data_IF_186272301479
#
_entry.id   IF_186272301479
#
_cell.length_a   1.000
_cell.length_b   1.000
_cell.length_c   1.000
_cell.angle_alpha   90.00
_cell.angle_beta   90.00
_cell.angle_gamma   90.00
#
_symmetry.space_group_name_H-M   'P 1'
#
loop_
_entity.id
_entity.type
_entity.pdbx_description
1 polymer ?
#
# COMPACT_ATOMS: atom_id res chain seq x y z
N UNK A 1 -26.05 3.83 20.02
CA UNK A 1 -26.06 2.98 18.84
C UNK A 1 -25.83 4.06 17.66
N UNK A 2 -24.60 4.07 16.93
CA UNK A 2 -24.73 4.87 15.98
C UNK A 2 -24.49 4.25 14.60
N UNK A 3 -25.59 4.53 13.61
CA UNK A 3 -25.70 3.59 12.30
C UNK A 3 -25.40 4.37 11.04
N UNK A 4 -24.77 4.48 10.31
CA UNK A 4 -24.32 5.30 9.06
C UNK A 4 -25.80 5.45 8.02
N UNK A 5 -26.20 6.56 7.95
CA UNK A 5 -27.66 6.94 7.28
C UNK A 5 -27.77 6.14 5.74
N UNK A 6 -26.45 6.49 5.16
CA UNK A 6 -25.73 6.03 4.16
C UNK A 6 -24.68 5.10 3.79
N UNK A 7 -24.73 4.46 2.86
CA UNK A 7 -23.57 3.59 2.87
C UNK A 7 -22.40 3.88 1.49
N UNK A 8 -21.48 4.01 1.83
CA UNK A 8 -20.91 4.64 0.25
C UNK A 8 -20.55 3.11 -0.74
N UNK A 9 -20.08 4.00 -1.78
CA UNK A 9 -20.11 2.96 -3.07
C UNK A 9 -21.08 2.68 -4.15
N UNK A 10 -20.96 1.90 -4.86
CA UNK A 10 -21.74 1.27 -5.22
C UNK A 10 -22.87 0.68 -5.30
N UNK A 11 -23.71 0.23 -5.63
CA UNK A 11 -25.10 -0.51 -5.05
C UNK A 11 -24.49 -2.03 -4.51
N UNK A 12 -23.74 -2.53 -4.91
CA UNK A 12 -22.99 -3.47 -4.63
C UNK A 12 -22.41 -3.41 -3.56
N UNK A 13 -21.17 -2.33 -3.17
CA UNK A 13 -20.76 -2.02 -1.71
C UNK A 13 -21.70 -2.02 -0.87
N UNK A 14 -22.78 -1.33 -0.97
CA UNK A 14 -23.98 -0.52 -0.19
C UNK A 14 -24.53 -2.45 0.42
N UNK A 15 -25.37 -2.83 -0.66
CA UNK A 15 -25.56 -4.57 -0.32
C UNK A 15 -24.42 -5.28 1.06
N UNK A 16 -23.35 -5.16 0.64
CA UNK A 16 -22.27 -6.02 1.47
C UNK A 16 -22.43 -5.03 2.88
N UNK A 17 -22.39 -4.15 2.61
CA UNK A 17 -21.84 -3.43 4.29
C UNK A 17 -22.96 -3.42 5.12
N UNK A 18 -24.30 -3.25 3.81
CA UNK A 18 -25.42 -3.60 4.55
C UNK A 18 -25.88 -4.56 5.41
N UNK A 19 -25.97 -5.88 4.89
CA UNK A 19 -25.56 -7.21 5.38
C UNK A 19 -24.13 -7.39 6.62
N UNK A 20 -23.49 -6.83 5.91
CA UNK A 20 -22.11 -7.20 7.12
C UNK A 20 -22.37 -6.46 8.59
N UNK A 21 -22.88 -5.03 8.43
CA UNK A 21 -23.23 -4.03 9.90
C UNK A 21 -24.25 -4.89 10.37
N UNK A 22 -25.39 -5.35 9.61
CA UNK A 22 -26.43 -6.30 10.63
C UNK A 22 -26.27 -7.30 11.29
N UNK A 23 -25.08 -8.29 10.88
CA UNK A 23 -24.68 -9.24 11.13
C UNK A 23 -24.14 -8.98 12.63
N UNK A 24 -23.61 -7.75 12.96
CA UNK A 24 -22.73 -7.44 13.79
C UNK A 24 -23.43 -6.26 15.01
N UNK A 25 -24.80 -5.98 14.24
CA UNK A 25 -25.86 -4.63 14.95
C UNK A 25 -26.14 -5.02 16.60
N UNK A 26 -25.85 -6.52 16.81
CA UNK A 26 -26.54 -6.76 18.04
C UNK A 26 -25.80 -7.52 18.72
N UNK A 27 -24.52 -7.73 18.20
CA UNK A 27 -23.72 -8.65 19.03
C UNK A 27 -22.25 -7.59 19.68
N UNK A 28 -22.83 -7.89 21.38
CA UNK A 28 -22.14 -7.18 22.03
C UNK A 28 -20.65 -7.33 22.15
N UNK A 29 -20.04 -7.89 21.28
CA UNK A 29 -18.37 -8.00 21.23
C UNK A 29 -17.85 -6.96 20.12
N UNK A 30 -18.83 -6.31 19.32
CA UNK A 30 -18.45 -5.74 18.57
C UNK A 30 -18.94 -4.02 19.10
N UNK A 31 -17.43 -3.17 18.67
CA UNK A 31 -17.56 -1.91 19.61
C UNK A 31 -17.72 -0.84 18.35
N UNK A 32 -17.20 -0.90 17.49
CA UNK A 32 -17.71 -0.23 16.09
C UNK A 32 -17.34 -1.28 14.92
N UNK A 33 -17.96 -0.67 13.42
CA UNK A 33 -17.43 -0.97 12.08
C UNK A 33 -16.92 0.44 11.46
N UNK A 34 -16.22 0.21 10.84
CA UNK A 34 -15.25 1.06 10.01
C UNK A 34 -14.88 0.85 9.00
N UNK A 35 -15.61 1.93 7.68
CA UNK A 35 -15.11 1.77 6.73
C UNK A 35 -13.64 2.75 6.15
N UNK A 36 -12.99 2.10 5.31
CA UNK A 36 -11.87 2.61 5.27
C UNK A 36 -11.40 3.01 3.86
N UNK A 37 -10.34 3.62 3.28
CA UNK A 37 -9.81 3.40 1.81
C UNK A 37 -10.75 4.33 0.81
N UNK A 38 -10.46 3.90 -0.66
CA UNK A 38 -11.64 4.29 -0.99
C UNK A 38 -13.36 4.92 -0.98
N UNK A 39 -13.53 4.04 -0.62
CA UNK A 39 -14.85 4.14 0.61
C UNK A 39 -14.82 5.77 1.45
N UNK A 40 -14.07 5.47 2.32
CA UNK A 40 -14.21 6.24 3.61
C UNK A 40 -13.91 7.56 2.90
N UNK A 41 -12.98 7.70 1.80
CA UNK A 41 -12.51 9.19 1.63
C UNK A 41 -13.61 9.42 0.45
N UNK A 42 -14.43 8.86 -0.20
CA UNK A 42 -15.48 9.16 -1.42
C UNK A 42 -14.71 9.40 -2.29
N UNK A 43 -13.79 8.85 -2.60
CA UNK A 43 -12.72 8.48 -4.30
C UNK A 43 -13.33 6.94 -4.61
N UNK A 44 -13.69 6.62 -4.42
CA UNK A 44 -14.47 4.82 -4.57
C UNK A 44 -14.38 5.41 -6.55
N UNK A 45 -14.80 3.61 -7.21
CA UNK A 45 -15.33 3.44 -8.22
C UNK A 45 -16.11 2.15 -8.69
N UNK A 46 -16.10 1.48 -9.64
CA UNK A 46 -16.89 0.24 -9.37
C UNK A 46 -15.82 -1.11 -9.14
N UNK A 47 -14.77 -0.26 -9.14
CA UNK A 47 -13.29 -1.21 -9.37
C UNK A 47 -12.44 -0.95 -7.74
N UNK A 48 -13.29 -0.25 -6.73
CA UNK A 48 -12.95 -0.37 -5.51
C UNK A 48 -13.22 -1.42 -4.47
N UNK A 49 -12.38 -1.61 -3.70
CA UNK A 49 -12.52 -3.01 -2.50
C UNK A 49 -13.17 -2.35 -1.79
N UNK A 50 -13.43 -3.11 -0.18
CA UNK A 50 -14.22 -2.60 0.60
C UNK A 50 -13.12 -3.12 1.88
N UNK A 51 -12.52 -1.66 2.42
CA UNK A 51 -11.46 -2.11 3.40
C UNK A 51 -12.38 -2.21 4.81
N UNK A 52 -12.33 -2.86 5.42
CA UNK A 52 -13.08 -3.18 6.83
C UNK A 52 -11.96 -2.91 8.00
N UNK A 53 -12.29 -2.00 9.02
CA UNK A 53 -11.79 -2.59 10.50
C UNK A 53 -12.96 -2.61 11.57
N UNK A 54 -12.95 -3.73 12.06
CA UNK A 54 -13.88 -4.39 13.19
C UNK A 54 -13.55 -3.73 14.36
N UNK A 55 -13.39 -3.21 15.41
CA UNK A 55 -12.87 -2.93 16.79
C UNK A 55 -13.92 -3.44 17.76
N UNK A 56 -12.96 -4.70 18.36
CA UNK A 56 -13.47 -5.42 18.89
C UNK A 56 -13.68 -4.79 20.45
N UNK A 57 -14.80 -5.86 21.58
CA UNK A 57 -14.01 -5.22 23.03
C UNK A 57 -13.01 -6.01 23.52
N UNK A 58 -11.97 -5.27 24.34
CA UNK A 58 -10.96 -5.91 25.14
C UNK A 58 -10.94 -7.36 25.28
N UNK A 59 -9.89 -8.35 25.41
CA UNK A 59 -9.86 -9.43 26.07
C UNK A 59 -10.54 -10.21 24.72
N UNK A 60 -11.38 -9.81 23.80
CA UNK A 60 -12.23 -10.60 22.64
C UNK A 60 -11.37 -11.38 21.62
N UNK A 61 -11.15 -12.35 21.46
CA UNK A 61 -10.27 -13.66 20.58
C UNK A 61 -11.50 -13.77 19.28
N UNK A 62 -11.25 -13.42 18.41
CA UNK A 62 -12.11 -12.96 17.11
C UNK A 62 -11.39 -14.66 16.21
N UNK A 63 -12.13 -15.70 16.31
CA UNK A 63 -11.58 -16.72 15.22
C UNK A 63 -12.45 -16.37 13.46
N UNK A 64 -11.25 -15.52 13.09
CA UNK A 64 -11.56 -15.01 11.87
C UNK A 64 -12.02 -15.59 10.87
N UNK A 65 -12.13 -16.89 10.44
CA UNK A 65 -12.41 -18.28 9.44
C UNK A 65 -13.86 -18.43 10.15
N UNK A 66 -14.38 -18.47 11.11
CA UNK A 66 -15.69 -19.00 11.55
C UNK A 66 -16.43 -17.90 11.58
N UNK A 67 -16.01 -16.50 11.45
CA UNK A 67 -16.61 -15.24 11.64
C UNK A 67 -17.19 -15.24 10.06
N UNK A 68 -16.50 -15.45 9.28
CA UNK A 68 -16.61 -14.86 7.54
C UNK A 68 -17.31 -16.04 6.56
N UNK A 69 -16.97 -17.40 7.37
CA UNK A 69 -18.13 -18.48 6.81
C UNK A 69 -19.54 -17.84 7.39
N UNK A 70 -19.37 -17.60 9.08
CA UNK A 70 -20.97 -16.95 9.31
C UNK A 70 -21.58 -15.75 8.29
N UNK A 71 -20.69 -14.36 8.06
CA UNK A 71 -21.03 -13.80 6.96
C UNK A 71 -21.24 -14.12 5.47
N UNK A 72 -20.84 -14.82 5.43
CA UNK A 72 -20.59 -15.35 3.73
C UNK A 72 -22.23 -16.08 3.61
N UNK A 73 -22.59 -16.82 4.63
CA UNK A 73 -24.08 -17.34 4.87
C UNK A 73 -25.04 -16.47 4.46
N UNK A 74 -24.65 -15.22 5.09
CA UNK A 74 -25.65 -13.66 5.11
C UNK A 74 -25.44 -13.26 3.85
N UNK A 75 -24.24 -13.16 3.24
CA UNK A 75 -24.47 -12.53 2.15
C UNK A 75 -24.67 -13.27 0.44
N UNK A 76 -24.90 -14.58 0.62
CA UNK A 76 -25.62 -15.24 0.10
C UNK A 76 -27.09 -15.08 -0.49
N UNK A 77 -27.85 -14.33 0.13
CA UNK A 77 -29.17 -13.72 0.39
C UNK A 77 -29.08 -12.62 -0.32
N UNK A 78 -28.00 -11.79 -0.59
CA UNK A 78 -27.80 -10.70 -1.52
C UNK A 78 -26.88 -10.70 -3.12
N UNK A 79 -26.50 -12.48 -3.64
CA UNK A 79 -26.11 -12.88 -4.07
C UNK A 79 -25.17 -12.36 -4.18
N UNK A 80 -24.13 -12.49 -3.28
CA UNK A 80 -22.76 -12.76 -3.14
C UNK A 80 -22.13 -14.16 -2.72
N UNK A 81 -21.20 -14.51 -2.81
CA UNK A 81 -20.51 -15.74 -2.67
C UNK A 81 -19.26 -15.47 -2.61
N UNK A 82 -18.52 -16.06 -1.66
CA UNK A 82 -16.97 -16.17 -1.04
C UNK A 82 -16.76 -16.99 -2.32
N UNK A 83 -15.65 -16.80 -3.12
CA UNK A 83 -14.78 -17.71 -4.42
C UNK A 83 -13.51 -18.30 -3.69
N UNK A 84 -12.84 -16.82 -3.04
CA UNK A 84 -11.56 -17.39 -2.08
C UNK A 84 -11.54 -16.42 -0.69
N UNK A 85 -11.28 -16.96 0.46
CA UNK A 85 -11.29 -16.71 1.41
C UNK A 85 -9.56 -16.85 1.99
N UNK A 86 -8.97 -15.56 2.25
CA UNK A 86 -7.42 -16.10 3.20
C UNK A 86 -7.52 -15.24 4.25
N UNK A 87 -7.35 -16.26 5.27
CA UNK A 87 -7.51 -15.90 6.63
C UNK A 87 -5.99 -15.59 7.16
N UNK A 88 -5.77 -14.82 8.05
CA UNK A 88 -4.80 -14.39 8.77
C UNK A 88 -5.64 -14.34 10.76
N UNK A 89 -4.33 -14.45 11.53
CA UNK A 89 -5.02 -13.92 13.03
C UNK A 89 -5.87 -13.24 13.22
N UNK A 90 -5.44 -11.98 13.06
CA UNK A 90 -6.71 -10.96 13.11
C UNK A 90 -7.53 -10.18 11.94
N UNK A 91 -7.10 -10.97 10.76
CA UNK A 91 -7.35 -9.89 9.51
C UNK A 91 -7.79 -11.34 8.07
N UNK A 92 -8.34 -10.88 7.44
CA UNK A 92 -8.58 -11.64 5.94
C UNK A 92 -8.92 -11.09 5.30
N UNK A 93 -8.26 -11.55 3.78
CA UNK A 93 -9.06 -10.98 2.70
C UNK A 93 -9.91 -12.04 2.03
N UNK A 94 -11.22 -11.45 1.72
CA UNK A 94 -12.04 -12.17 0.77
C UNK A 94 -11.77 -12.06 -0.73
N UNK A 95 -12.27 -12.69 -1.91
CA UNK A 95 -12.61 -12.46 -3.23
C UNK A 95 -14.35 -13.44 -2.92
N UNK A 96 -14.81 -12.33 -3.58
CA UNK A 96 -16.31 -12.72 -4.17
C UNK A 96 -16.42 -13.34 -5.39
N UNK A 97 -17.75 -14.14 -5.63
CA UNK A 97 -17.41 -14.54 -7.22
C UNK A 97 -17.70 -13.50 -8.11
N UNK A 98 -18.35 -12.27 -7.82
CA UNK A 98 -18.68 -10.92 -8.59
C UNK A 98 -17.08 -10.42 -8.60
N UNK A 99 -15.92 -10.57 -8.14
CA UNK A 99 -14.21 -10.16 -8.63
C UNK A 99 -14.66 -9.11 -7.75
N UNK A 100 -15.66 -8.64 -6.40
CA UNK A 100 -15.37 -7.80 -5.51
C UNK A 100 -14.09 -8.50 -4.44
N UNK A 101 -13.61 -7.53 -4.09
CA UNK A 101 -12.49 -8.14 -2.79
C UNK A 101 -13.06 -7.21 -1.40
N UNK A 102 -12.50 -7.89 -0.08
CA UNK A 102 -13.38 -6.85 0.65
C UNK A 102 -11.58 -7.74 2.05
N UNK A 103 -11.75 -6.47 2.70
CA UNK A 103 -10.12 -6.88 3.80
C UNK A 103 -10.70 -6.53 4.86
N UNK A 104 -11.09 -7.12 5.86
CA UNK A 104 -11.16 -6.89 6.79
C UNK A 104 -10.69 -7.53 8.28
N UNK A 105 -10.20 -6.94 9.57
CA UNK A 105 -9.59 -6.61 10.44
C UNK A 105 -9.87 -7.15 11.48
N UNK A 106 -10.10 -7.64 12.53
CA UNK A 106 -10.87 -7.29 13.95
C UNK A 106 -9.96 -7.10 14.51
N UNK A 107 -9.53 -6.04 15.81
CA UNK A 107 -8.63 -6.03 16.59
C UNK A 107 -9.53 -5.03 17.86
N UNK A 108 -9.28 -5.09 19.16
CA UNK A 108 -9.08 -4.41 19.71
C UNK A 108 -8.77 -2.82 19.75
N UNK A 109 -9.74 -1.79 20.44
CA UNK A 109 -9.39 -0.23 20.01
C UNK A 109 -8.21 0.25 20.24
N UNK A 110 -7.13 -0.74 21.08
CA UNK A 110 -5.50 -0.48 21.31
C UNK A 110 -5.00 -0.03 20.33
N UNK A 111 -4.99 -1.16 19.66
CA UNK A 111 -4.44 -1.77 18.46
C UNK A 111 -5.18 -1.15 16.79
N UNK A 112 -5.76 0.01 16.61
CA UNK A 112 -6.22 0.86 15.62
C UNK A 112 -5.09 1.36 15.01
N UNK A 113 -5.18 0.86 13.54
CA UNK A 113 -4.07 1.42 12.75
C UNK A 113 -4.00 2.57 12.09
N UNK A 114 -2.83 3.51 12.81
CA UNK A 114 -2.81 4.98 11.57
C UNK A 114 -2.87 5.15 10.46
N UNK A 115 -3.13 4.13 9.76
CA UNK A 115 -3.76 4.31 8.27
C UNK A 115 -4.85 4.46 7.82
N UNK A 116 -5.69 4.06 9.06
CA UNK A 116 -7.30 4.05 8.88
C UNK A 116 -7.50 5.70 9.50
N UNK A 117 -7.18 6.38 9.92
CA UNK A 117 -7.34 7.82 10.28
C UNK A 117 -7.86 8.88 9.57
N UNK A 118 -6.83 8.97 8.30
CA UNK A 118 -7.36 9.99 7.54
C UNK A 118 -8.45 9.87 6.45
N UNK A 119 -9.25 8.54 6.39
CA UNK A 119 -10.17 7.94 5.30
C UNK A 119 -11.36 7.25 6.19
N UNK A 120 -11.82 7.39 7.76
CA UNK A 120 -12.38 6.60 8.36
C UNK A 120 -13.36 7.08 7.96
N UNK A 121 -14.82 6.18 8.23
CA UNK A 121 -16.26 5.99 7.90
C UNK A 121 -16.68 5.10 9.39
N UNK A 122 -17.59 5.69 10.23
CA UNK A 122 -18.57 5.01 10.89
C UNK A 122 -19.73 4.61 10.69
N UNK A 123 -19.63 3.23 10.01
CA UNK A 123 -20.78 2.44 9.83
C UNK A 123 -21.73 2.12 11.00
N UNK A 124 -21.47 1.64 11.96
CA UNK A 124 -21.67 1.24 12.90
C UNK A 124 -21.13 1.40 14.29
N UNK A 125 -21.51 1.89 15.12
CA UNK A 125 -20.79 1.88 16.81
C UNK A 125 -21.62 2.08 17.74
N UNK A 126 -20.70 1.51 19.02
CA UNK A 126 -21.01 2.34 20.39
C UNK A 126 -19.98 2.86 21.19
N UNK A 127 -18.85 3.28 20.33
CA UNK A 127 -17.67 4.29 20.63
C UNK A 127 -17.98 5.30 19.95
N UNK A 128 -16.88 6.36 19.82
CA UNK A 128 -17.47 7.55 19.46
C UNK A 128 -16.11 7.45 18.05
N UNK A 129 -15.87 7.74 17.07
CA UNK A 129 -15.05 7.99 16.00
C UNK A 129 -13.61 8.50 16.73
N UNK A 130 -13.73 9.74 16.82
CA UNK A 130 -12.85 10.49 17.86
C UNK A 130 -12.06 9.66 19.02
N UNK A 131 -12.92 8.55 19.27
CA UNK A 131 -11.45 7.49 20.34
C UNK A 131 -11.27 6.33 19.31
N UNK A 132 -11.61 6.32 18.34
CA UNK A 132 -10.94 5.44 17.29
C UNK A 132 -9.60 6.40 16.55
N UNK A 133 -10.08 7.46 16.25
CA UNK A 133 -8.75 8.31 15.47
C UNK A 133 -8.03 8.69 16.64
N UNK A 134 -8.32 8.68 18.22
CA UNK A 134 -7.15 8.90 19.23
C UNK A 134 -6.07 7.87 19.25
N UNK A 135 -6.68 6.23 19.18
CA UNK A 135 -6.30 5.55 19.13
C UNK A 135 -5.01 5.00 18.03
N UNK A 136 -5.53 5.29 16.84
CA UNK A 136 -5.11 5.24 15.69
C UNK A 136 -3.83 6.37 15.43
N UNK A 137 -4.09 7.50 16.08
CA UNK A 137 -2.99 8.62 16.02
C UNK A 137 -1.64 8.13 16.61
N UNK A 138 -2.25 7.38 18.72
CA UNK A 138 -1.12 7.62 19.29
C UNK A 138 -0.48 5.70 18.61
N UNK A 139 -1.03 5.09 17.66
CA UNK A 139 -0.02 4.14 17.25
C UNK A 139 0.85 4.69 16.20
N UNK A 140 0.48 5.82 15.18
CA UNK A 140 1.35 6.72 14.75
C UNK A 140 2.75 6.64 14.87
N UNK A 141 3.70 5.50 14.84
CA UNK A 141 5.00 5.59 14.71
C UNK A 141 5.50 6.93 14.00
N UNK A 142 6.13 7.65 14.22
CA UNK A 142 6.54 9.25 13.14
C UNK A 142 7.63 8.20 12.23
N UNK A 143 7.14 7.78 10.97
CA UNK A 143 7.23 7.28 9.90
C UNK A 143 8.33 8.21 9.24
N UNK A 144 9.03 9.15 9.73
CA UNK A 144 9.81 10.00 9.62
C UNK A 144 10.68 9.27 8.92
N UNK A 145 11.42 8.14 8.43
CA UNK A 145 12.36 7.71 7.68
C UNK A 145 13.20 9.13 7.22
N UNK A 146 14.52 9.44 7.00
CA UNK A 146 14.65 11.08 6.62
C UNK A 146 14.89 10.10 5.58
N UNK A 147 14.14 11.04 4.20
CA UNK A 147 14.38 11.13 2.90
C UNK A 147 15.76 10.40 2.26
N UNK A 148 16.73 10.90 3.27
CA UNK A 148 18.32 10.21 3.24
C UNK A 148 18.46 8.60 2.91
N UNK A 149 17.51 7.97 4.40
CA UNK A 149 17.63 6.61 4.20
C UNK A 149 16.57 6.07 3.21
N UNK A 150 15.98 6.23 2.71
CA UNK A 150 15.14 5.84 1.06
C UNK A 150 16.89 6.17 -0.07
N UNK A 151 17.37 6.62 0.36
CA UNK A 151 18.21 7.10 -0.68
C UNK A 151 19.39 6.06 -0.54
N UNK A 152 19.73 6.33 0.53
CA UNK A 152 20.70 5.09 0.70
C UNK A 152 20.56 3.63 0.32
N UNK A 153 19.01 3.01 0.56
CA UNK A 153 17.94 2.11 0.12
C UNK A 153 18.25 1.94 -1.21
N UNK A 154 18.16 2.97 -2.17
CA UNK A 154 18.12 2.89 -3.45
C UNK A 154 19.24 2.59 -4.04
N UNK A 155 20.58 3.42 -3.35
CA UNK A 155 21.99 3.15 -3.81
C UNK A 155 22.53 1.71 -3.46
N UNK A 156 22.14 1.29 -2.26
CA UNK A 156 22.31 -0.39 -1.70
C UNK A 156 21.41 -0.85 -2.99
N UNK A 157 20.21 -0.96 -3.45
CA UNK A 157 19.97 -1.79 -4.98
C UNK A 157 20.32 -1.43 -5.71
N UNK A 158 21.15 -0.30 -6.45
CA UNK A 158 21.56 0.06 -7.77
C UNK A 158 23.33 -1.64 -7.02
N UNK A 159 24.05 -1.25 -6.47
CA UNK A 159 24.78 -2.37 -6.10
C UNK A 159 24.16 -3.39 -6.19
N UNK A 160 22.95 -4.39 -5.54
CA UNK A 160 22.64 -5.47 -5.43
C UNK A 160 22.47 -5.39 -7.17
N UNK A 161 21.79 -4.71 -7.68
CA UNK A 161 21.37 -4.91 -9.22
C UNK A 161 22.69 -5.34 -10.07
N UNK A 162 23.82 -4.65 -10.03
CA UNK A 162 25.01 -5.23 -10.45
C UNK A 162 25.81 -6.45 -10.17
N UNK A 163 25.38 -6.59 -9.14
CA UNK A 163 25.74 -7.67 -8.30
C UNK A 163 24.95 -9.39 -9.31
N UNK A 164 23.59 -9.07 -9.58
CA UNK A 164 23.00 -9.88 -9.92
C UNK A 164 23.14 -10.25 -11.43
N UNK A 165 23.17 -8.84 -12.51
CA UNK A 165 23.92 -8.83 -13.45
C UNK A 165 24.73 -9.63 -13.82
N UNK A 166 26.18 -9.41 -13.06
CA UNK A 166 27.34 -10.01 -13.19
C UNK A 166 27.44 -11.49 -13.23
N UNK A 167 26.46 -11.83 -12.30
CA UNK A 167 26.21 -13.34 -12.12
C UNK A 167 24.66 -13.79 -12.72
N UNK A 168 24.30 -13.66 -14.28
CA UNK A 168 23.13 -14.28 -14.86
C UNK A 168 22.16 -14.23 -14.34
N UNK A 169 22.00 -13.51 -13.16
CA UNK A 169 21.02 -13.71 -12.30
C UNK A 169 19.42 -12.64 -12.66
N UNK A 170 18.96 -12.67 -13.80
CA UNK A 170 17.67 -11.83 -14.12
C UNK A 170 16.80 -11.37 -13.38
N UNK A 171 16.17 -12.84 -13.09
CA UNK A 171 14.92 -12.54 -12.17
C UNK A 171 15.41 -11.41 -10.74
N UNK A 172 16.29 -11.66 -10.52
CA UNK A 172 16.51 -10.62 -9.32
C UNK A 172 16.95 -9.68 -10.04
N UNK A 173 17.63 -9.39 -10.58
CA UNK A 173 18.02 -8.02 -10.96
C UNK A 173 16.72 -7.17 -11.43
N UNK A 174 15.76 -8.09 -12.09
CA UNK A 174 14.33 -7.23 -12.11
C UNK A 174 13.62 -6.97 -11.02
N UNK A 175 13.66 -7.76 -10.53
CA UNK A 175 13.26 -7.20 -8.89
C UNK A 175 13.65 -6.29 -8.15
N UNK A 176 14.78 -6.54 -8.04
CA UNK A 176 15.52 -5.49 -6.95
C UNK A 176 15.43 -3.96 -8.36
N UNK A 177 15.50 -3.89 -9.26
CA UNK A 177 14.87 -2.51 -10.34
C UNK A 177 13.86 -2.48 -10.34
N UNK A 178 12.51 -2.90 -9.86
CA UNK A 178 11.42 -2.77 -9.15
C UNK A 178 11.82 -2.23 -7.97
N UNK A 179 12.31 -2.28 -6.82
CA UNK A 179 12.75 -1.75 -5.73
C UNK A 179 12.83 -0.45 -6.17
N UNK A 180 13.90 -0.63 -6.77
CA UNK A 180 14.82 0.93 -7.10
C UNK A 180 13.51 1.96 -7.72
N UNK A 181 12.84 1.64 -8.50
CA UNK A 181 11.39 2.01 -8.88
C UNK A 181 10.58 3.10 -7.51
N UNK A 182 10.41 2.09 -6.75
CA UNK A 182 9.77 1.90 -5.51
C UNK A 182 9.93 3.15 -4.86
N UNK A 183 11.74 3.16 -4.34
CA UNK A 183 12.30 4.05 -3.78
C UNK A 183 12.26 5.60 -4.67
N UNK A 184 12.41 5.66 -5.86
CA UNK A 184 12.25 7.54 -6.46
C UNK A 184 10.89 7.29 -6.53
N UNK A 185 9.51 6.57 -6.51
CA UNK A 185 8.55 7.14 -6.45
C UNK A 185 8.19 7.34 -4.81
N UNK A 186 8.73 6.94 -3.66
CA UNK A 186 8.87 7.50 -2.73
C UNK A 186 9.36 8.64 -2.30
N UNK A 187 10.76 8.81 -2.80
CA UNK A 187 11.27 10.06 -2.52
C UNK A 187 10.72 11.25 -3.33
N UNK A 188 10.12 11.36 -4.42
CA UNK A 188 9.30 12.20 -5.07
C UNK A 188 7.74 12.26 -4.14
N UNK A 189 7.31 11.37 -3.63
CA UNK A 189 5.86 11.39 -2.94
C UNK A 189 6.40 11.73 -1.82
N UNK A 190 7.20 11.74 -0.84
CA UNK A 190 7.36 12.26 0.40
C UNK A 190 8.37 13.48 0.66
N UNK A 191 8.98 14.27 -0.52
CA UNK A 191 9.39 15.06 -0.81
C UNK A 191 8.36 16.49 -1.28
N UNK A 192 7.42 15.67 -1.38
CA UNK A 192 6.09 16.64 -1.92
C UNK A 192 4.81 16.34 -0.73
N UNK A 193 5.29 16.18 0.46
CA UNK A 193 3.74 15.84 1.76
C UNK A 193 3.15 14.87 0.97
N UNK A 194 3.41 13.76 -0.02
CA UNK A 194 2.02 13.28 -0.58
C UNK A 194 2.07 11.65 0.52
N UNK A 195 1.26 10.61 -0.06
CA UNK A 195 0.86 9.61 0.45
C UNK A 195 0.84 8.62 -0.78
N UNK A 196 0.41 7.53 -0.50
CA UNK A 196 0.62 6.20 -1.58
C UNK A 196 1.89 6.35 -2.75
N UNK A 197 2.86 6.08 -2.35
CA UNK A 197 3.82 6.26 -3.91
C UNK A 197 3.41 6.33 -5.67
N UNK A 198 2.98 4.91 -5.56
CA UNK A 198 2.64 4.84 -6.71
C UNK A 198 1.31 5.84 -7.47
N UNK A 199 0.63 6.01 -6.68
CA UNK A 199 -0.99 6.62 -6.77
C UNK A 199 -0.35 8.15 -7.27
N UNK A 200 0.26 8.48 -5.69
CA UNK A 200 0.76 10.33 -5.97
C UNK A 200 1.76 10.36 -7.09
N UNK A 201 2.88 9.78 -7.33
CA UNK A 201 3.81 9.84 -8.50
C UNK A 201 3.12 9.96 -9.93
N UNK A 202 2.31 8.72 -10.20
CA UNK A 202 1.16 9.10 -11.39
C UNK A 202 0.19 9.93 -11.72
N UNK A 203 0.43 10.68 -10.63
CA UNK A 203 -0.56 11.66 -10.76
C UNK A 203 -0.15 13.13 -10.24
N UNK A 204 0.73 13.60 -10.03
CA UNK A 204 1.80 14.76 -9.50
C UNK A 204 2.72 14.73 -10.43
N UNK A 205 3.54 13.62 -10.56
CA UNK A 205 4.64 13.45 -11.86
C UNK A 205 4.22 13.87 -12.94
N UNK A 206 5.25 15.21 -13.67
CA UNK A 206 5.34 15.53 -14.53
C UNK A 206 5.91 14.70 -15.71
N UNK A 207 4.94 14.18 -17.51
CA UNK A 207 5.27 13.63 -17.77
C UNK A 207 6.38 13.31 -18.88
N UNK A 208 7.65 13.97 -18.11
CA UNK A 208 8.83 13.98 -18.40
C UNK A 208 9.32 12.70 -17.81
N UNK A 209 9.16 13.07 -16.43
CA UNK A 209 9.74 11.99 -15.27
C UNK A 209 8.85 11.20 -15.54
N UNK A 210 7.45 10.85 -15.46
CA UNK A 210 7.20 9.59 -15.36
C UNK A 210 7.58 8.93 -16.73
N UNK A 211 7.62 9.29 -18.22
CA UNK A 211 8.17 8.19 -19.05
C UNK A 211 9.57 8.29 -18.68
N UNK A 212 11.00 8.77 -18.27
CA UNK A 212 12.06 8.37 -17.74
C UNK A 212 11.83 7.65 -17.10
N UNK A 213 10.91 7.47 -15.66
CA UNK A 213 11.12 6.15 -14.71
C UNK A 213 10.39 5.22 -15.44
N UNK A 214 9.32 5.29 -16.53
CA UNK A 214 8.87 4.28 -17.45
C UNK A 214 9.98 3.49 -18.26
N UNK A 215 10.98 4.31 -18.78
CA UNK A 215 12.34 3.98 -19.88
C UNK A 215 13.01 2.79 -18.89
N UNK A 216 13.39 3.01 -17.31
CA UNK A 216 13.62 1.99 -16.55
C UNK A 216 12.62 0.33 -16.09
N UNK A 217 11.96 -0.04 -16.95
CA UNK A 217 11.12 -1.35 -17.06
C UNK A 217 12.20 -1.83 -18.36
N UNK A 218 12.62 -2.94 -17.46
CA UNK A 218 13.46 -4.08 -18.75
C UNK A 218 12.53 -5.35 -19.08
N UNK A 219 13.16 -5.47 -20.58
CA UNK A 219 12.46 -6.41 -21.16
C UNK A 219 12.97 -8.26 -20.13
N UNK A 220 12.75 -9.01 -20.61
CA UNK A 220 13.38 -10.41 -19.44
C UNK A 220 14.79 -10.73 -20.62
N UNK A 221 15.32 -9.63 -20.50
CA UNK A 221 17.35 -10.28 -20.84
C UNK A 221 18.12 -9.10 -19.91
N UNK A 222 19.30 -9.57 -20.23
CA UNK A 222 20.38 -8.95 -19.32
C UNK A 222 20.99 -7.53 -19.72
N UNK A 223 20.29 -7.81 -20.99
CA UNK A 223 21.54 -5.90 -21.96
C UNK A 223 20.19 -4.78 -21.59
N UNK A 224 19.39 -5.20 -21.17
CA UNK A 224 17.70 -4.37 -20.93
C UNK A 224 17.66 -4.17 -19.61
N UNK A 225 18.31 -5.07 -18.86
CA UNK A 225 17.85 -5.09 -17.49
C UNK A 225 19.81 -3.75 -17.12
N UNK A 226 20.64 -4.13 -17.42
CA UNK A 226 21.71 -3.50 -17.68
C UNK A 226 21.17 -1.83 -17.67
N UNK A 227 20.92 -1.20 -19.31
CA UNK A 227 20.46 -0.23 -19.25
C UNK A 227 19.46 0.24 -18.60
N UNK A 228 18.42 -0.62 -17.99
CA UNK A 228 17.45 0.19 -17.16
C UNK A 228 18.28 0.55 -15.75
N UNK A 229 19.53 -0.35 -15.00
CA UNK A 229 20.17 -0.12 -14.17
C UNK A 229 20.83 1.62 -14.90
N UNK A 230 21.61 1.63 -15.72
CA UNK A 230 21.71 3.30 -16.21
C UNK A 230 21.24 4.53 -16.52
N UNK A 231 20.06 3.95 -16.45
CA UNK A 231 18.86 4.86 -16.21
C UNK A 231 18.51 5.45 -14.69
N UNK A 232 18.32 4.27 -13.89
CA UNK A 232 18.51 4.50 -12.51
C UNK A 232 19.62 5.55 -11.85
N UNK A 233 20.71 5.45 -12.31
CA UNK A 233 21.84 5.91 -12.21
C UNK A 233 22.06 7.22 -12.47
N UNK A 234 21.21 7.63 -13.69
CA UNK A 234 21.49 8.81 -14.51
C UNK A 234 20.10 9.43 -13.95
N UNK A 235 18.93 9.09 -13.53
CA UNK A 235 17.81 9.60 -12.65
C UNK A 235 18.69 10.36 -11.24
N UNK A 236 19.57 8.96 -10.53
CA UNK A 236 19.87 9.85 -9.22
C UNK A 236 21.19 10.65 -9.40
N UNK A 237 21.55 10.70 -10.15
CA UNK A 237 22.76 11.82 -10.66
C UNK A 237 21.99 13.02 -11.26
N UNK A 238 21.00 13.11 -11.62
CA UNK A 238 20.90 14.20 -12.93
C UNK A 238 19.59 14.95 -12.19
N UNK A 239 18.52 14.16 -12.15
CA UNK A 239 17.12 14.13 -11.74
C UNK A 239 16.95 14.56 -9.84
N UNK A 240 17.91 14.04 -9.46
CA UNK A 240 17.43 13.94 -8.21
C UNK A 240 16.96 15.51 -7.34
N UNK A 241 17.71 16.42 -7.66
CA UNK A 241 17.17 17.94 -6.99
C UNK A 241 15.88 18.01 -7.52
N UNK A 242 15.63 18.21 -8.78
CA UNK A 242 13.96 18.25 -9.10
C UNK A 242 13.07 17.23 -8.44
N UNK A 243 13.79 16.09 -8.42
CA UNK A 243 12.73 14.78 -8.35
C UNK A 243 12.45 15.04 -6.89
N UNK A 244 12.75 15.61 -5.39
CA UNK A 244 13.00 15.77 -4.60
C UNK A 244 12.74 17.60 -4.00
N UNK A 245 12.54 18.07 -4.82
CA UNK A 245 12.12 19.58 -4.32
C UNK A 245 13.86 20.45 -3.59
N UNK A 246 15.28 19.49 -3.65
CA UNK A 246 16.16 19.95 -3.26
C UNK A 246 16.27 19.12 -1.90
N UNK A 247 15.40 18.60 -1.52
CA UNK A 247 15.14 18.23 0.26
C UNK A 247 16.03 17.08 0.26
N UNK A 248 16.68 16.21 -0.98
CA UNK A 248 17.58 15.62 -0.58
C UNK A 248 19.07 15.77 -1.71
N UNK A 249 19.85 15.24 -1.15
CA UNK A 249 21.14 15.26 -1.99
C UNK A 249 21.90 14.30 -1.64
N UNK A 250 22.96 13.27 -2.95
CA UNK A 250 23.63 12.53 -3.25
C UNK A 250 25.14 12.94 -1.91
N UNK A 251 25.37 12.33 -0.96
CA UNK A 251 26.65 12.26 -0.89
C UNK A 251 27.57 12.18 -1.58
N UNK A 252 28.91 12.42 -1.28
CA UNK A 252 30.27 12.18 -1.79
C UNK A 252 30.41 10.17 -2.08
N UNK A 253 30.09 9.31 -0.71
CA UNK A 253 30.15 8.12 -0.91
C UNK A 253 29.14 7.69 -1.52
N UNK A 254 27.75 7.99 -1.71
CA UNK A 254 26.75 7.87 -2.78
C UNK A 254 27.39 7.93 -4.57
N UNK A 255 28.31 9.16 -4.75
CA UNK A 255 28.59 9.39 -6.09
C UNK A 255 29.35 8.45 -6.20
N UNK A 256 30.81 8.11 -5.08
CA UNK A 256 31.76 7.72 -5.67
C UNK A 256 31.17 5.61 -5.84
N UNK A 257 29.96 5.49 -5.15
CA UNK A 257 29.47 3.94 -5.71
C UNK A 257 28.95 3.87 -6.70
N UNK A 258 27.96 4.96 -6.82
CA UNK A 258 27.42 5.27 -8.61
C UNK A 258 28.57 5.16 -9.55
N UNK A 259 29.15 6.11 -9.59
CA UNK A 259 30.75 5.81 -10.56
C UNK A 259 31.38 4.42 -10.33
N UNK A 260 31.29 3.71 -9.54
CA UNK A 260 32.03 2.22 -9.29
C UNK A 260 31.24 1.32 -10.36
N UNK A 261 29.93 1.17 -9.81
CA UNK A 261 28.89 0.41 -10.33
C UNK A 261 29.11 0.87 -11.83
N UNK A 262 29.30 2.29 -12.19
CA UNK A 262 28.61 2.37 -13.74
C UNK A 262 29.84 1.84 -14.69
N UNK A 263 31.29 1.98 -14.15
CA UNK A 263 32.55 1.61 -14.62
C UNK A 263 32.47 -0.13 -14.16
N UNK A 264 31.87 -0.63 -13.61
CA UNK A 264 31.80 -2.06 -13.48
C UNK A 264 30.62 -2.32 -14.81
N UNK A 265 29.58 -1.70 -14.98
CA UNK A 265 28.94 -2.03 -15.78
C UNK A 265 29.32 -2.53 -17.58
N UNK A 266 30.45 -0.98 -17.53
CA UNK A 266 31.46 -1.73 -18.82
C UNK A 266 31.83 -2.93 -19.10
N UNK A 267 31.92 -3.84 -18.40
CA UNK A 267 33.24 -5.13 -18.10
C UNK A 267 31.98 -5.77 -18.29
N UNK A 268 31.01 -5.81 -18.84
CA UNK A 268 29.67 -7.00 -19.00
C UNK A 268 29.23 -7.11 -20.53
N UNK A 269 30.12 -8.56 -21.20
CA UNK A 269 30.10 -8.34 -22.24
C UNK A 269 28.86 -9.34 -23.06
N UNK A 270 27.32 -9.11 -23.54
CA UNK A 270 26.49 -9.60 -23.53
C UNK A 270 26.28 -10.34 -25.09
#
# INVERSE_FOLDING_TARGET
>A
MYKAKEFPGTLQHQRILRVITSCYENDPRILAIIVFGSLGRGTWDCYSDLDLDVVVADGIMVDVEAELLHLGNALEAVDEQIALLIPDDDDADVVFKSLMELSIRYHPLADTSPNIVDSMLLLLGRIDLAAIETAGLANRKLDNEPLGRELDRCVRYALEVDGALHRGYLWSAIELLHYMRHCIMKLFTYSHDGKRPYQFFQKEADQKMQVRLGGTLPQYNLKTAQESLSQFIDILTKDLDQLTSGQVQLTEAHAELLTAIRSRQNDLEF
#
